data_IF_910548537199
#
_entry.id   IF_910548537199
#
_cell.length_a   1.000
_cell.length_b   1.000
_cell.length_c   1.000
_cell.angle_alpha   90.00
_cell.angle_beta   90.00
_cell.angle_gamma   90.00
#
_symmetry.space_group_name_H-M   'P 1'
#
loop_
_entity.id
_entity.type
_entity.pdbx_description
1 polymer ?
#
# COMPACT_ATOMS: atom_id res chain seq x y z
N UNK A 1 20.24 -11.88 5.86
CA UNK A 1 18.81 -12.87 5.22
C UNK A 1 18.26 -12.80 6.68
N UNK A 2 18.66 -13.12 7.81
CA UNK A 2 17.75 -13.51 9.18
C UNK A 2 16.76 -12.66 10.07
N UNK A 3 17.51 -11.58 9.70
CA UNK A 3 17.49 -10.23 9.95
C UNK A 3 15.96 -9.62 9.41
N UNK A 4 16.30 -9.42 8.75
CA UNK A 4 14.90 -9.11 7.26
C UNK A 4 13.64 -10.22 7.31
N UNK A 5 13.83 -11.44 7.37
CA UNK A 5 12.78 -12.47 7.90
C UNK A 5 12.28 -12.16 9.21
N UNK A 6 13.02 -12.08 10.46
CA UNK A 6 12.70 -11.77 11.54
C UNK A 6 11.92 -10.62 11.67
N UNK A 7 12.11 -9.20 11.27
CA UNK A 7 11.54 -8.00 10.89
C UNK A 7 9.79 -8.60 10.66
N UNK A 8 10.18 -9.36 9.36
CA UNK A 8 8.47 -9.65 8.57
C UNK A 8 7.82 -9.95 9.67
N UNK A 9 8.39 -11.41 9.65
CA UNK A 9 7.38 -12.37 10.93
C UNK A 9 7.02 -11.56 12.07
N UNK A 10 7.70 -11.05 12.82
CA UNK A 10 7.54 -10.51 13.98
C UNK A 10 5.77 -9.50 13.63
N UNK A 11 6.45 -8.64 12.79
CA UNK A 11 5.14 -7.74 12.04
C UNK A 11 4.20 -8.28 11.78
N UNK A 12 3.95 -9.40 10.83
CA UNK A 12 3.42 -10.14 10.90
C UNK A 12 2.44 -11.06 11.62
N UNK A 13 3.46 -12.17 12.82
CA UNK A 13 2.73 -12.33 14.20
C UNK A 13 2.22 -10.91 14.47
N UNK A 14 2.35 -9.56 15.05
CA UNK A 14 1.56 -8.77 15.33
C UNK A 14 0.00 -8.92 14.99
N UNK A 15 -0.34 -8.68 13.75
CA UNK A 15 -1.25 -8.42 12.98
C UNK A 15 -1.92 -9.64 12.95
N UNK A 16 -1.64 -10.54 13.26
CA UNK A 16 -2.50 -11.99 12.70
C UNK A 16 -2.92 -12.57 14.57
N UNK A 17 -2.10 -11.56 15.60
CA UNK A 17 -2.87 -11.61 16.99
C UNK A 17 -3.49 -10.63 17.20
N UNK A 18 -3.93 -9.60 16.12
CA UNK A 18 -4.53 -8.59 16.58
C UNK A 18 -5.27 -8.38 15.52
N UNK A 19 -5.64 -9.23 14.41
CA UNK A 19 -6.22 -9.21 13.16
C UNK A 19 -8.07 -8.79 13.21
N UNK A 20 -8.62 -9.13 14.65
CA UNK A 20 -9.98 -9.00 14.65
C UNK A 20 -10.64 -7.04 15.27
N UNK A 21 -9.72 -7.12 16.03
CA UNK A 21 -9.57 -5.89 16.86
C UNK A 21 -9.12 -4.86 15.68
N UNK A 22 -7.76 -4.93 15.04
CA UNK A 22 -7.73 -4.22 13.91
C UNK A 22 -8.96 -4.13 12.74
N UNK A 23 -9.52 -5.23 12.39
CA UNK A 23 -10.33 -5.10 11.68
C UNK A 23 -11.70 -4.04 12.28
N UNK A 24 -12.34 -4.64 13.60
CA UNK A 24 -13.21 -3.36 13.93
C UNK A 24 -12.28 -2.06 14.33
N UNK A 25 -11.47 -1.62 14.55
CA UNK A 25 -10.91 -0.55 14.63
C UNK A 25 -10.98 0.14 13.60
N UNK A 26 -10.17 -0.16 12.29
CA UNK A 26 -10.45 0.71 11.20
C UNK A 26 -11.32 0.64 10.53
N UNK A 27 -12.57 -0.49 10.46
CA UNK A 27 -13.85 -0.54 9.66
C UNK A 27 -14.38 0.75 9.11
N UNK A 28 -13.97 1.73 9.94
CA UNK A 28 -14.99 2.92 10.03
C UNK A 28 -14.22 3.92 9.74
N UNK A 29 -12.79 4.22 9.18
CA UNK A 29 -11.84 4.85 8.61
C UNK A 29 -11.91 5.13 7.21
N UNK A 30 -12.39 6.55 7.03
CA UNK A 30 -12.75 7.34 5.64
C UNK A 30 -11.36 7.36 4.69
N UNK A 31 -11.05 6.69 3.64
CA UNK A 31 -10.32 6.54 3.00
C UNK A 31 -10.57 7.13 1.82
N UNK A 32 -11.55 7.66 1.54
CA UNK A 32 -12.55 8.26 0.36
C UNK A 32 -11.79 9.16 -0.76
N UNK A 33 -11.01 9.96 0.14
CA UNK A 33 -10.06 11.01 -0.57
C UNK A 33 -8.47 10.16 -1.17
N UNK A 34 -8.30 9.28 -0.89
CA UNK A 34 -7.03 8.50 -0.86
C UNK A 34 -7.93 6.86 -2.24
N UNK A 35 -8.93 7.02 -2.25
CA UNK A 35 -8.85 5.72 -3.34
C UNK A 35 -9.71 7.06 -4.47
N UNK A 36 -9.95 8.28 -4.26
CA UNK A 36 -10.49 9.47 -5.21
C UNK A 36 -8.91 9.65 -5.66
N UNK A 37 -8.08 9.85 -4.94
CA UNK A 37 -6.56 10.37 -5.84
C UNK A 37 -5.95 9.24 -6.67
N UNK A 38 -6.42 7.97 -6.14
CA UNK A 38 -6.04 7.14 -6.87
C UNK A 38 -6.73 6.73 -8.84
N UNK A 39 -8.02 6.92 -8.59
CA UNK A 39 -8.97 7.05 -9.60
C UNK A 39 -8.23 7.81 -10.66
N UNK A 40 -8.93 9.35 -10.26
CA UNK A 40 -8.88 10.11 -11.03
C UNK A 40 -7.29 10.27 -11.75
N UNK A 41 -6.18 9.38 -11.46
CA UNK A 41 -5.02 9.53 -11.99
C UNK A 41 -4.80 8.45 -13.06
N UNK A 42 -6.05 7.29 -12.81
CA UNK A 42 -6.12 6.06 -13.98
C UNK A 42 -6.54 6.71 -15.13
N UNK A 43 -6.06 5.89 -15.90
CA UNK A 43 -6.59 5.88 -17.03
C UNK A 43 -6.92 5.05 -18.07
N UNK A 44 -8.73 5.20 -18.58
CA UNK A 44 -9.66 4.53 -18.74
C UNK A 44 -10.95 4.46 -18.12
N UNK A 45 -11.89 3.18 -18.77
CA UNK A 45 -12.83 3.02 -17.96
C UNK A 45 -13.17 1.90 -17.36
N UNK A 46 -13.99 2.35 -16.34
CA UNK A 46 -14.34 0.75 -15.73
C UNK A 46 -14.75 -0.43 -16.54
N UNK A 47 -14.32 -1.40 -16.28
CA UNK A 47 -13.95 -2.04 -14.83
C UNK A 47 -11.98 -1.84 -15.55
N UNK A 48 -11.41 -1.41 -14.35
CA UNK A 48 -10.06 -1.17 -14.35
C UNK A 48 -9.67 -2.21 -13.26
N UNK A 49 -8.15 -2.70 -13.43
CA UNK A 49 -7.23 -3.99 -12.61
C UNK A 49 -6.74 -3.14 -11.63
N UNK A 50 -7.03 -3.42 -10.41
CA UNK A 50 -6.61 -2.64 -9.01
C UNK A 50 -5.82 -3.66 -8.03
N UNK A 51 -4.52 -3.41 -8.02
CA UNK A 51 -4.15 -4.19 -7.05
C UNK A 51 -3.58 -3.47 -5.49
N UNK A 52 -4.67 -4.17 -4.44
CA UNK A 52 -4.60 -3.36 -3.02
C UNK A 52 -3.46 -4.24 -2.40
N UNK A 53 -2.39 -3.46 -2.51
CA UNK A 53 -1.44 -4.04 -1.59
C UNK A 53 -1.20 -4.00 -0.39
N UNK A 54 -1.36 -4.70 0.17
CA UNK A 54 -1.72 -4.92 1.84
C UNK A 54 -3.30 -3.92 2.22
N UNK A 55 -3.59 -5.43 1.62
CA UNK A 55 -5.44 -4.98 1.50
C UNK A 55 -6.01 -5.28 3.09
N UNK A 56 -5.51 -5.60 4.15
CA UNK A 56 -5.70 -5.92 5.14
C UNK A 56 -7.19 -6.68 5.63
N UNK A 57 -8.08 -6.60 6.13
CA UNK A 57 -9.31 -7.33 6.07
C UNK A 57 -10.24 -7.22 5.05
N UNK A 58 -9.51 -6.54 4.07
CA UNK A 58 -10.62 -6.17 2.83
C UNK A 58 -10.94 -4.98 2.94
N UNK A 59 -11.73 -3.88 3.65
CA UNK A 59 -12.38 -2.82 3.54
C UNK A 59 -12.75 -2.47 1.84
N UNK A 60 -10.82 -1.82 1.62
CA UNK A 60 -11.45 -1.30 0.19
C UNK A 60 -11.36 -2.22 -1.06
N UNK A 61 -11.20 -3.38 -0.76
CA UNK A 61 -11.24 -4.40 -2.32
C UNK A 61 -13.36 -4.12 -2.42
N UNK A 62 -13.97 -4.14 -1.50
CA UNK A 62 -15.12 -3.78 -1.46
C UNK A 62 -15.40 -2.69 -2.08
N UNK A 63 -14.71 -1.95 -1.80
CA UNK A 63 -14.97 -0.37 -2.17
C UNK A 63 -14.81 -0.37 -3.79
N UNK A 64 -13.42 -0.59 -4.11
CA UNK A 64 -13.24 -0.71 -5.96
C UNK A 64 -14.67 -1.69 -6.21
N UNK A 65 -14.89 -2.76 -6.07
CA UNK A 65 -15.58 -3.91 -6.71
C UNK A 65 -17.19 -2.86 -6.73
N UNK A 66 -17.60 -2.39 -5.91
CA UNK A 66 -18.82 -1.07 -5.69
C UNK A 66 -18.48 -0.01 -7.05
N UNK A 67 -17.14 0.40 -6.83
CA UNK A 67 -17.54 1.14 -8.47
C UNK A 67 -16.97 0.53 -9.46
N UNK A 68 -17.29 -0.44 -9.85
CA UNK A 68 -17.26 -1.34 -10.99
C UNK A 68 -15.45 -1.60 -11.31
N UNK A 69 -14.90 -1.77 -10.45
CA UNK A 69 -13.46 -2.53 -11.09
C UNK A 69 -13.31 -3.71 -10.64
N UNK A 70 -12.13 -4.21 -10.95
CA UNK A 70 -11.79 -5.76 -10.17
C UNK A 70 -10.25 -5.75 -9.76
N UNK A 71 -10.41 -5.31 -8.66
CA UNK A 71 -9.61 -5.12 -7.55
C UNK A 71 -9.40 -6.57 -7.07
N UNK A 72 -7.83 -6.96 -6.66
CA UNK A 72 -6.99 -8.17 -6.28
C UNK A 72 -6.44 -7.59 -5.10
N UNK A 73 -6.76 -8.20 -3.89
CA UNK A 73 -6.05 -8.39 -2.96
C UNK A 73 -4.58 -8.76 -2.71
N UNK A 74 -3.40 -8.40 -1.85
CA UNK A 74 -2.33 -9.03 -1.45
C UNK A 74 -2.34 -8.85 -0.18
N UNK A 75 -1.46 -9.67 0.62
CA UNK A 75 -1.24 -9.46 2.05
C UNK A 75 -0.68 -11.25 2.64
N UNK A 76 0.37 -10.70 3.93
CA UNK A 76 1.31 -11.44 4.08
C UNK A 76 0.83 -12.08 5.55
N UNK A 77 -0.46 -11.36 6.23
CA UNK A 77 -1.12 -12.09 7.34
C UNK A 77 -2.35 -13.17 6.77
N UNK A 78 -2.07 -14.20 7.15
CA UNK A 78 -3.14 -15.25 6.64
C UNK A 78 -4.13 -14.94 7.40
N UNK A 79 -4.99 -14.29 8.45
CA UNK A 79 -6.03 -14.10 9.06
C UNK A 79 -6.79 -12.70 8.43
N UNK A 80 -5.95 -12.11 7.77
CA UNK A 80 -6.37 -10.82 7.08
C UNK A 80 -7.04 -11.27 5.76
N UNK A 81 -6.05 -12.32 5.15
CA UNK A 81 -6.42 -13.15 3.67
C UNK A 81 -7.87 -13.37 3.21
N UNK A 82 -7.93 -14.17 4.89
CA UNK A 82 -9.54 -15.12 4.56
C UNK A 82 -10.39 -14.19 5.22
N UNK A 83 -9.87 -13.56 6.17
CA UNK A 83 -11.16 -11.71 6.41
C UNK A 83 -11.74 -11.42 5.06
N UNK A 84 -10.46 -11.02 3.77
CA UNK A 84 -10.80 -10.18 2.96
C UNK A 84 -11.42 -11.02 2.07
N UNK A 85 -10.82 -12.04 1.62
CA UNK A 85 -11.76 -12.93 1.31
C UNK A 85 -13.30 -13.42 1.24
N UNK A 86 -13.43 -13.72 2.44
CA UNK A 86 -15.07 -13.27 2.75
C UNK A 86 -16.00 -12.51 3.03
N UNK A 87 -15.09 -10.98 3.47
CA UNK A 87 -15.91 -9.96 3.08
C UNK A 87 -16.32 -9.27 1.83
N UNK A 88 -15.10 -9.47 1.20
CA UNK A 88 -15.25 -8.76 -0.04
C UNK A 88 -15.58 -9.67 -1.19
N UNK A 89 -15.34 -11.23 -1.18
CA UNK A 89 -15.16 -11.64 -2.44
C UNK A 89 -14.62 -12.12 -3.63
N UNK A 90 -13.73 -11.14 -3.41
CA UNK A 90 -12.56 -10.97 -4.08
C UNK A 90 -11.46 -11.78 -4.11
N UNK A 91 -10.54 -11.93 -5.30
CA UNK A 91 -9.33 -12.70 -5.38
C UNK A 91 -8.60 -12.19 -4.43
N UNK A 92 -7.68 -13.02 -3.18
CA UNK A 92 -6.38 -12.59 -2.65
C UNK A 92 -5.45 -13.65 -2.44
N UNK A 93 -4.50 -12.84 -2.46
CA UNK A 93 -3.22 -13.79 -2.24
C UNK A 93 -2.56 -13.19 -1.17
N UNK A 94 -1.96 -14.46 -0.54
CA UNK A 94 -1.15 -14.16 0.59
C UNK A 94 0.53 -14.18 -0.04
N UNK A 95 1.06 -13.77 -0.31
CA UNK A 95 2.36 -13.54 -0.58
C UNK A 95 3.28 -12.59 1.63
N UNK A 96 4.47 -12.83 0.76
CA UNK A 96 5.36 -12.04 1.85
C UNK A 96 6.18 -10.60 1.04
N UNK A 97 6.00 -9.60 1.46
CA UNK A 97 6.90 -8.60 0.61
C UNK A 97 8.60 -9.14 0.64
N UNK A 98 8.73 -9.87 1.45
CA UNK A 98 10.90 -10.57 1.16
C UNK A 98 10.58 -11.58 0.00
N UNK A 99 9.50 -11.87 -0.74
CA UNK A 99 8.76 -13.23 -1.82
C UNK A 99 7.86 -12.59 -2.59
N UNK A 100 7.78 -11.55 -3.07
CA UNK A 100 6.27 -11.44 -4.21
C UNK A 100 6.83 -12.14 -5.28
N UNK A 101 5.36 -12.28 -5.74
CA UNK A 101 5.34 -13.11 -7.18
C UNK A 101 3.99 -12.19 -7.47
N UNK A 102 4.75 -11.38 -8.25
CA UNK A 102 3.69 -10.57 -9.13
C UNK A 102 3.60 -10.31 -10.65
N UNK A 103 2.42 -11.03 -11.25
CA UNK A 103 2.43 -10.53 -13.02
C UNK A 103 2.42 -9.76 -13.44
N UNK A 104 3.39 -9.66 -14.47
CA UNK A 104 3.87 -8.07 -15.14
C UNK A 104 2.96 -7.72 -16.07
N UNK A 105 3.17 -6.72 -16.06
CA UNK A 105 1.93 -5.08 -16.74
C UNK A 105 0.61 -5.84 -16.28
N UNK A 106 -0.07 -6.47 -14.85
CA UNK A 106 -1.50 -6.67 -14.91
C UNK A 106 -2.07 -6.00 -14.57
N UNK A 107 -1.57 -4.81 -13.77
CA UNK A 107 -2.70 -3.87 -13.00
C UNK A 107 -2.64 -2.19 -13.55
N UNK A 108 -3.93 -1.82 -13.82
CA UNK A 108 -3.92 -0.25 -13.98
C UNK A 108 -3.75 0.74 -12.80
N UNK A 109 -3.67 0.11 -11.99
CA UNK A 109 -3.37 0.73 -10.37
C UNK A 109 -3.43 0.02 -9.36
N UNK A 110 -2.45 0.48 -8.29
CA UNK A 110 -2.33 -0.24 -7.38
C UNK A 110 -2.38 0.59 -5.86
N UNK A 111 -2.66 0.08 -5.12
CA UNK A 111 -3.12 0.85 -3.76
C UNK A 111 -3.08 0.19 -2.88
N UNK A 112 -1.43 1.39 -2.80
CA UNK A 112 -1.04 0.94 -1.52
C UNK A 112 -1.18 1.78 0.41
N UNK A 113 -2.23 1.60 0.86
CA UNK A 113 -3.11 2.55 1.53
C UNK A 113 -1.70 1.92 3.25
N UNK A 114 -1.30 2.88 4.28
CA UNK A 114 -0.60 2.33 4.96
C UNK A 114 0.05 0.72 5.18
N UNK A 115 0.78 0.75 4.30
CA UNK A 115 1.96 -0.56 4.15
C UNK A 115 3.36 -0.40 3.96
N UNK A 116 3.65 -0.01 2.66
CA UNK A 116 4.66 0.39 2.63
C UNK A 116 5.81 0.83 3.61
N UNK A 117 5.53 1.75 4.40
CA UNK A 117 6.31 1.88 5.66
C UNK A 117 6.80 0.85 6.23
N UNK A 118 5.73 0.07 6.45
CA UNK A 118 6.25 -1.51 6.90
C UNK A 118 7.61 -2.57 6.20
N UNK A 119 8.21 -2.00 5.19
CA UNK A 119 8.99 -2.15 4.46
C UNK A 119 10.49 -2.06 4.71
N UNK A 120 11.68 -2.60 5.70
CA UNK A 120 12.77 -2.15 6.07
C UNK A 120 13.27 -1.06 4.51
N UNK A 121 13.87 -0.54 4.80
CA UNK A 121 14.64 0.52 3.60
C UNK A 121 15.36 -0.27 2.90
N UNK A 122 16.55 -1.07 3.53
CA UNK A 122 16.74 -1.84 2.24
C UNK A 122 16.24 -2.61 1.46
N UNK A 123 14.98 -2.93 1.71
CA UNK A 123 14.12 -4.02 0.43
C UNK A 123 13.19 -3.32 -0.16
N UNK A 124 13.09 -1.51 -0.15
CA UNK A 124 11.99 -1.01 -0.32
C UNK A 124 11.87 -0.56 -1.72
N UNK A 125 13.53 -0.37 -2.57
CA UNK A 125 13.82 -0.42 -4.02
C UNK A 125 13.38 -1.30 -4.66
N UNK A 126 13.46 -2.71 -4.24
CA UNK A 126 13.42 -3.70 -4.77
C UNK A 126 11.89 -3.84 -4.77
N UNK A 127 11.19 -3.29 -3.69
CA UNK A 127 9.68 -4.40 -3.98
C UNK A 127 9.02 -2.46 -4.92
N UNK A 128 9.41 -1.19 -4.63
CA UNK A 128 8.89 -0.67 -5.44
C UNK A 128 8.98 -0.98 -6.98
N UNK A 129 10.57 -1.64 -7.41
CA UNK A 129 10.83 -2.23 -8.92
C UNK A 129 9.41 -3.46 -8.95
N UNK A 130 9.27 -4.38 -8.56
CA UNK A 130 8.35 -5.36 -8.48
C UNK A 130 7.20 -4.38 -8.82
N UNK A 131 6.64 -3.97 -8.23
CA UNK A 131 5.26 -3.04 -8.34
C UNK A 131 5.03 -2.28 -9.54
N UNK A 132 5.89 -1.37 -9.64
CA UNK A 132 6.22 -1.00 -11.19
C UNK A 132 6.10 -1.88 -12.55
N UNK A 133 6.94 -2.95 -12.09
CA UNK A 133 6.85 -3.84 -13.34
C UNK A 133 5.39 -4.67 -13.04
N UNK A 134 4.66 -4.65 -12.00
CA UNK A 134 3.08 -5.43 -12.40
C UNK A 134 2.16 -4.52 -13.06
N UNK A 135 2.79 -3.18 -12.66
CA UNK A 135 1.72 -2.18 -13.39
C UNK A 135 1.84 -2.17 -14.79
N UNK A 136 0.83 -2.19 -15.66
CA UNK A 136 0.80 -2.09 -17.57
C UNK A 136 1.45 -0.35 -17.75
N UNK A 137 1.92 -0.19 -18.93
CA UNK A 137 2.70 1.19 -19.05
C UNK A 137 1.24 2.36 -18.90
N UNK A 138 1.73 3.21 -18.52
CA UNK A 138 0.85 4.57 -17.70
C UNK A 138 0.00 3.93 -16.51
N UNK A 139 0.48 3.16 -15.97
CA UNK A 139 -0.17 2.54 -14.69
C UNK A 139 0.21 3.69 -13.32
N UNK A 140 -0.59 3.79 -12.39
CA UNK A 140 -0.44 4.36 -11.19
C UNK A 140 -0.54 3.63 -10.14
N UNK A 141 0.75 4.35 -9.35
CA UNK A 141 0.65 3.68 -7.41
C UNK A 141 0.18 5.04 -6.48
N UNK A 142 -0.45 4.80 -5.60
CA UNK A 142 -0.73 5.28 -4.49
C UNK A 142 -0.38 4.96 -3.64
N UNK A 143 0.41 5.58 -2.95
CA UNK A 143 0.55 4.93 -1.12
C UNK A 143 0.18 6.38 -0.10
N UNK A 144 0.60 5.79 1.04
CA UNK A 144 -0.01 6.56 2.19
C UNK A 144 0.40 5.96 3.20
N UNK A 145 1.30 7.17 3.78
CA UNK A 145 2.46 6.52 4.83
C UNK A 145 2.39 7.71 6.29
N UNK A 146 2.22 6.69 7.23
CA UNK A 146 2.99 7.82 8.68
C UNK A 146 4.48 8.44 7.98
N UNK A 147 4.50 9.90 8.27
CA UNK A 147 5.61 10.96 7.60
C UNK A 147 6.27 10.63 9.07
N UNK A 148 7.72 11.07 8.55
CA UNK A 148 8.93 10.99 10.09
C UNK A 148 9.94 11.79 9.55
N UNK A 149 10.92 11.80 9.81
CA UNK A 149 12.25 12.32 9.79
C UNK A 149 13.52 11.61 9.39
N UNK A 150 12.98 10.31 8.46
CA UNK A 150 13.64 9.65 7.59
C UNK A 150 14.63 8.46 8.94
N UNK A 151 13.43 8.09 9.71
CA UNK A 151 13.99 7.28 11.04
C UNK A 151 13.34 5.89 10.81
N UNK A 152 14.01 4.80 11.08
CA UNK A 152 13.45 3.29 10.96
C UNK A 152 13.97 2.22 12.09
N UNK A 153 13.10 1.69 12.68
CA UNK A 153 13.25 0.45 13.60
C UNK A 153 11.79 0.28 14.23
N UNK A 154 11.90 -0.49 15.45
CA UNK A 154 10.40 -0.80 15.70
C UNK A 154 9.73 0.04 16.32
N UNK A 155 8.30 0.01 16.49
CA UNK A 155 7.41 0.46 16.80
C UNK A 155 6.40 -0.27 17.81
N UNK A 156 6.76 -0.77 19.30
CA UNK A 156 5.99 -1.86 19.79
C UNK A 156 6.88 -3.19 18.80
N UNK A 157 5.34 -4.06 18.41
CA UNK A 157 5.72 -5.44 17.97
C UNK A 157 5.97 -4.85 16.12
N UNK A 158 5.84 -3.94 15.44
CA UNK A 158 5.51 -3.75 14.37
C UNK A 158 6.95 -2.80 13.66
N UNK A 159 7.28 -3.11 12.78
CA UNK A 159 8.73 -2.33 12.72
C UNK A 159 8.43 -1.60 11.37
N UNK A 160 8.57 -0.19 11.54
CA UNK A 160 8.46 1.02 10.11
C UNK A 160 9.83 2.22 9.87
N UNK A 161 9.80 2.44 8.71
CA UNK A 161 10.59 3.62 8.12
C UNK A 161 9.69 4.48 7.87
N UNK A 162 9.62 5.74 8.91
CA UNK A 162 8.96 6.82 8.26
C UNK A 162 10.00 7.56 7.80
N UNK A 163 9.45 8.28 6.26
CA UNK A 163 10.29 9.47 5.47
C UNK A 163 9.33 10.56 5.56
N UNK A 164 10.25 11.78 5.06
CA UNK A 164 9.84 12.91 4.52
C UNK A 164 9.51 13.08 3.10
N UNK A 165 8.88 13.90 2.96
CA UNK A 165 8.52 13.88 1.00
C UNK A 165 9.83 13.91 0.28
N UNK A 166 11.05 14.63 0.80
CA UNK A 166 12.12 14.24 -0.04
C UNK A 166 12.96 13.45 -0.28
N UNK A 167 12.80 12.65 0.83
CA UNK A 167 13.23 10.65 1.18
C UNK A 167 12.66 10.14 -0.12
N UNK A 168 11.35 10.08 0.12
CA UNK A 168 9.55 9.44 -0.86
C UNK A 168 10.43 10.09 -2.04
N UNK A 169 9.94 10.88 -2.28
CA UNK A 169 10.23 11.33 -4.17
C UNK A 169 11.76 11.07 -4.50
N UNK A 170 13.01 10.49 -3.85
CA UNK A 170 13.62 10.01 -3.74
C UNK A 170 13.98 8.59 -4.09
N UNK A 171 13.47 7.80 -3.77
CA UNK A 171 12.98 6.31 -3.58
C UNK A 171 11.98 5.86 -4.94
N UNK A 172 10.77 6.66 -5.13
CA UNK A 172 10.01 6.87 -6.13
C UNK A 172 10.35 6.97 -7.31
N UNK A 173 11.09 8.03 -7.65
CA UNK A 173 11.77 8.59 -9.11
C UNK A 173 12.75 7.34 -9.10
N UNK A 174 13.77 7.25 -8.43
CA UNK A 174 14.90 5.96 -8.32
C UNK A 174 14.18 5.04 -8.70
N UNK A 175 12.93 4.42 -8.35
CA UNK A 175 12.32 3.39 -8.69
C UNK A 175 11.93 3.15 -10.52
N UNK A 176 11.72 4.75 -10.90
CA UNK A 176 10.98 4.66 -12.38
C UNK A 176 9.59 4.94 -12.25
N UNK A 177 9.31 5.88 -10.97
CA UNK A 177 8.24 6.48 -10.81
C UNK A 177 8.03 8.15 -11.18
N UNK A 178 7.13 8.87 -11.84
CA UNK A 178 7.08 10.30 -11.61
C UNK A 178 5.77 10.98 -10.47
N UNK A 179 6.19 11.97 -9.79
CA UNK A 179 5.07 12.28 -9.16
C UNK A 179 3.88 12.98 -9.89
N UNK A 180 2.81 12.63 -9.43
CA UNK A 180 1.52 12.98 -9.65
C UNK A 180 1.03 14.15 -9.16
N UNK A 181 1.10 13.82 -7.34
CA UNK A 181 0.31 14.77 -6.49
C UNK A 181 0.73 14.32 -5.60
N UNK A 182 0.70 15.06 -4.64
CA UNK A 182 1.03 14.57 -2.76
C UNK A 182 -0.05 15.42 -2.29
N UNK A 183 -0.35 14.92 -0.72
CA UNK A 183 -0.82 15.51 0.04
C UNK A 183 -0.89 15.45 1.29
N UNK A 184 -1.12 15.75 2.30
CA UNK A 184 -1.07 15.31 3.94
C UNK A 184 -2.33 15.47 4.80
N UNK A 185 -2.18 14.45 5.49
CA UNK A 185 -4.07 14.03 6.46
C UNK A 185 -3.71 13.92 7.85
N UNK A 186 -4.89 14.65 8.67
CA UNK A 186 -6.26 14.91 8.35
C UNK A 186 -5.87 16.77 7.54
N UNK A 187 -6.77 16.22 6.45
CA UNK A 187 -7.01 17.79 5.73
C UNK A 187 -7.39 18.73 6.79
N UNK A 188 -7.35 19.96 6.37
CA UNK A 188 -7.47 21.16 7.13
C UNK A 188 -6.95 21.10 8.47
N UNK A 189 -5.75 20.37 8.93
CA UNK A 189 -4.91 21.04 10.27
C UNK A 189 -3.84 21.37 9.61
N UNK A 190 -2.98 22.05 11.22
CA UNK A 190 -1.62 22.52 10.70
C UNK A 190 -1.05 21.45 10.29
N UNK A 191 0.12 21.33 9.47
CA UNK A 191 1.08 20.53 9.06
C UNK A 191 1.55 19.81 10.28
N UNK A 192 1.96 20.00 11.41
CA UNK A 192 2.20 19.22 12.81
C UNK A 192 1.23 18.45 13.18
N UNK A 193 -0.01 18.37 12.58
CA UNK A 193 -0.93 17.81 13.38
C UNK A 193 -1.67 16.72 11.92
N UNK A 194 -0.60 16.43 10.91
CA UNK A 194 -0.71 15.92 9.59
C UNK A 194 0.22 14.89 9.63
N UNK A 195 0.38 14.08 10.47
CA UNK A 195 0.89 12.91 10.22
C UNK A 195 1.00 11.55 9.17
N UNK A 196 0.24 11.81 8.60
CA UNK A 196 0.15 11.21 6.92
C UNK A 196 0.56 11.69 5.96
N UNK A 197 1.43 11.48 5.24
CA UNK A 197 1.80 11.45 3.58
C UNK A 197 1.32 10.50 2.38
N UNK A 198 0.63 11.21 1.56
CA UNK A 198 -0.33 10.36 0.21
C UNK A 198 0.32 10.93 -0.68
N UNK A 199 0.82 10.15 -1.61
CA UNK A 199 1.29 10.34 -2.67
C UNK A 199 0.79 9.63 -3.96
N UNK A 200 0.78 10.25 -5.01
CA UNK A 200 0.26 9.14 -6.47
C UNK A 200 1.56 9.99 -7.39
N UNK A 201 1.66 8.44 -8.34
CA UNK A 201 3.18 8.21 -8.62
C UNK A 201 2.96 7.58 -10.87
N UNK A 202 3.04 7.94 -11.34
CA UNK A 202 2.97 7.34 -12.38
C UNK A 202 4.08 6.30 -13.24
N UNK A 203 4.11 5.34 -13.34
CA UNK A 203 4.85 4.21 -14.10
C UNK A 203 5.27 5.44 -15.17
N UNK A 204 7.17 5.54 -15.15
CA UNK A 204 7.61 5.88 -16.23
C UNK A 204 8.07 5.19 -17.21
N UNK A 205 7.80 5.37 -18.81
CA UNK A 205 7.91 4.52 -19.78
C UNK A 205 9.64 4.56 -19.76
N UNK A 206 9.90 3.65 -20.08
CA UNK A 206 11.76 3.38 -20.67
C UNK A 206 11.87 3.21 -22.03
#
# INVERSE_FOLDING_TARGET
HDQLQQITSRTLAHYQASAEGFREGTRDHDVSQNIDALLRHMRGNAPLSILDFGCGPGRDLRTFSALGHQPIGIDGCPEFVAMARADSGCEVWQQDFLALDLPAERFDGIFANAVLFHIPGQELPRVLEELRASLKPGGVLFSSNPRGENQEGWSGERYGAWHDLESWRCLLNGAGFDELEHYYRPTGLPREQQPWLASVWRKREI
#
